data_IF_068344164635
#
_entry.id   IF_068344164635
#
_cell.length_a   1.000
_cell.length_b   1.000
_cell.length_c   1.000
_cell.angle_alpha   90.00
_cell.angle_beta   90.00
_cell.angle_gamma   90.00
#
_symmetry.space_group_name_H-M   'P 1'
#
loop_
_entity.id
_entity.type
_entity.pdbx_description
1 polymer ?
#
# COMPACT_ATOMS: atom_id res chain seq x y z
N UNK A 1 -59.60 -1.59 -14.71
CA UNK A 1 -59.35 -1.05 -15.84
C UNK A 1 -59.74 0.52 -15.07
N UNK A 2 -58.69 1.44 -15.95
CA UNK A 2 -58.32 2.98 -16.38
C UNK A 2 -57.38 3.02 -15.67
N UNK A 3 -56.31 3.64 -15.96
CA UNK A 3 -55.37 4.51 -15.99
C UNK A 3 -55.69 6.09 -16.23
N UNK A 4 -54.63 6.80 -14.70
CA UNK A 4 -54.70 8.02 -15.86
C UNK A 4 -53.46 8.64 -14.49
N UNK A 5 -52.29 8.90 -14.70
CA UNK A 5 -51.42 9.74 -15.14
C UNK A 5 -51.25 11.14 -14.70
N UNK A 6 -50.42 11.53 -13.96
CA UNK A 6 -49.98 13.19 -13.91
C UNK A 6 -49.01 13.07 -12.53
N UNK A 7 -47.89 13.18 -12.55
CA UNK A 7 -46.80 14.26 -13.20
C UNK A 7 -46.59 15.75 -13.00
N UNK A 8 -46.02 16.31 -12.09
CA UNK A 8 -44.95 17.53 -11.71
C UNK A 8 -44.37 17.41 -10.30
N UNK A 9 -43.10 17.26 -10.13
CA UNK A 9 -42.40 18.42 -10.47
C UNK A 9 -42.39 19.97 -9.50
N UNK A 10 -41.60 19.96 -8.94
CA UNK A 10 -40.61 20.90 -8.34
C UNK A 10 -41.39 21.56 -6.69
N UNK A 11 -40.60 21.15 -5.60
CA UNK A 11 -39.91 21.94 -4.53
C UNK A 11 -39.03 21.63 -3.75
N UNK A 12 -37.36 21.80 -4.43
CA UNK A 12 -36.48 22.08 -3.83
C UNK A 12 -36.41 23.42 -2.86
N UNK A 13 -35.56 23.99 -1.59
CA UNK A 13 -35.86 24.94 -1.42
C UNK A 13 -37.08 25.62 0.27
N UNK A 14 -36.58 24.79 1.05
CA UNK A 14 -36.08 25.54 2.19
C UNK A 14 -35.57 25.13 3.45
N UNK A 15 -34.55 24.15 3.35
CA UNK A 15 -33.41 24.42 4.77
C UNK A 15 -32.38 24.33 4.40
N UNK A 16 -32.57 25.77 4.93
CA UNK A 16 -30.70 26.62 4.74
C UNK A 16 -31.19 27.77 5.02
N UNK A 17 -30.36 27.99 6.31
CA UNK A 17 -30.07 28.81 7.74
C UNK A 17 -30.04 28.76 8.52
N UNK A 18 -28.73 28.01 8.99
CA UNK A 18 -27.89 28.59 10.28
C UNK A 18 -26.58 28.36 9.59
N UNK A 19 -25.99 29.40 8.99
CA UNK A 19 -24.57 29.85 9.27
C UNK A 19 -24.13 29.85 10.40
N UNK A 20 -23.64 29.18 11.00
CA UNK A 20 -22.20 29.00 11.80
C UNK A 20 -20.94 29.40 11.11
N UNK A 21 -20.74 30.20 10.61
CA UNK A 21 -19.30 30.64 10.26
C UNK A 21 -18.23 30.68 11.22
N UNK A 22 -17.83 29.23 11.85
CA UNK A 22 -16.55 29.02 12.76
C UNK A 22 -15.50 29.54 11.17
N UNK A 23 -14.54 30.42 11.62
CA UNK A 23 -13.40 30.32 10.81
C UNK A 23 -12.82 28.63 10.96
N UNK A 24 -12.37 28.46 9.60
CA UNK A 24 -11.24 27.26 9.64
C UNK A 24 -9.92 27.66 10.20
N UNK A 25 -9.60 27.66 11.16
CA UNK A 25 -8.46 28.28 11.69
C UNK A 25 -7.37 27.29 11.04
N UNK A 26 -6.95 28.02 10.32
CA UNK A 26 -5.18 27.03 9.43
C UNK A 26 -4.83 26.29 10.52
N UNK A 27 -4.06 25.20 10.37
CA UNK A 27 -3.28 24.50 11.17
C UNK A 27 -2.24 25.57 11.73
N UNK A 28 -2.30 26.10 13.19
CA UNK A 28 -1.64 26.47 13.72
C UNK A 28 -0.34 25.43 13.80
N UNK A 29 0.83 26.17 13.34
CA UNK A 29 2.33 25.73 13.51
C UNK A 29 2.15 25.47 15.08
N UNK A 30 2.41 24.63 15.13
CA UNK A 30 2.93 24.08 16.66
C UNK A 30 4.79 24.54 16.67
N UNK A 31 5.18 25.14 16.60
CA UNK A 31 6.70 25.20 16.84
C UNK A 31 7.09 24.65 18.61
N UNK A 32 7.28 23.39 18.44
CA UNK A 32 8.14 23.40 19.44
C UNK A 32 8.97 22.04 19.13
N UNK A 33 10.38 22.34 19.14
CA UNK A 33 11.24 21.23 19.11
C UNK A 33 11.87 20.29 18.02
N UNK A 34 11.08 20.28 17.50
CA UNK A 34 11.02 19.36 16.12
C UNK A 34 12.55 19.63 14.96
N UNK A 35 13.49 18.95 15.88
CA UNK A 35 14.81 19.59 14.91
C UNK A 35 14.96 18.58 13.72
N UNK A 36 15.26 18.69 12.81
CA UNK A 36 15.66 17.94 11.22
C UNK A 36 16.60 16.81 11.57
N UNK A 37 16.01 15.70 11.22
CA UNK A 37 17.45 14.33 11.64
C UNK A 37 18.03 14.14 10.12
N UNK A 38 18.98 14.28 10.19
CA UNK A 38 20.19 13.94 9.25
C UNK A 38 20.59 12.58 9.61
N UNK A 39 20.63 11.85 8.45
CA UNK A 39 21.65 10.36 8.48
C UNK A 39 22.00 9.81 7.16
N UNK A 40 22.42 8.68 7.28
CA UNK A 40 22.66 7.42 6.22
C UNK A 40 21.93 6.33 6.09
N UNK A 41 21.40 6.25 4.99
CA UNK A 41 20.77 4.84 4.80
C UNK A 41 20.89 3.81 5.52
N UNK A 42 20.16 2.85 6.34
CA UNK A 42 18.74 3.34 6.27
C UNK A 42 17.63 4.18 6.97
N UNK A 43 16.63 4.81 6.41
CA UNK A 43 15.81 6.16 7.50
C UNK A 43 15.65 5.49 8.85
N UNK A 44 15.37 6.13 9.72
CA UNK A 44 15.01 6.22 11.13
C UNK A 44 14.52 7.17 11.82
N UNK A 45 13.09 7.76 11.58
CA UNK A 45 12.89 9.04 12.32
C UNK A 45 11.82 8.65 13.92
N UNK A 46 12.48 9.11 14.83
CA UNK A 46 13.29 10.30 14.96
C UNK A 46 14.67 9.39 14.90
N UNK A 47 15.82 10.54 14.48
CA UNK A 47 17.04 9.47 14.51
C UNK A 47 17.39 9.87 15.92
N UNK A 48 17.76 9.44 17.12
CA UNK A 48 18.35 8.91 17.89
C UNK A 48 19.19 8.03 18.60
N UNK A 49 20.51 9.12 19.19
CA UNK A 49 21.30 7.92 19.90
C UNK A 49 21.22 7.05 20.39
N UNK A 50 21.77 5.67 19.98
CA UNK A 50 21.68 4.38 20.87
C UNK A 50 22.48 4.57 22.09
N UNK A 51 21.45 4.23 23.09
CA UNK A 51 21.88 4.42 24.72
C UNK A 51 22.40 2.47 24.55
N UNK A 52 22.88 2.22 25.74
CA UNK A 52 23.62 0.71 26.26
C UNK A 52 23.21 0.87 27.68
N UNK A 53 22.53 -0.25 28.01
CA UNK A 53 22.49 -0.75 29.44
C UNK A 53 22.99 -2.02 29.36
N UNK A 54 23.32 -2.94 30.72
CA UNK A 54 23.46 -4.36 31.15
C UNK A 54 22.70 -4.84 30.35
N UNK A 55 21.24 -5.20 29.88
CA UNK A 55 20.76 -5.82 29.00
C UNK A 55 20.65 -5.59 27.26
N UNK A 56 21.61 -4.48 26.49
CA UNK A 56 21.62 -3.72 25.25
C UNK A 56 21.94 -3.05 25.11
N UNK A 57 21.69 -2.99 23.48
CA UNK A 57 21.62 -1.18 23.06
C UNK A 57 19.93 -0.93 22.91
N UNK A 58 20.02 0.32 23.13
CA UNK A 58 18.25 1.05 23.14
C UNK A 58 17.85 1.90 23.02
N UNK A 59 17.19 2.59 22.12
CA UNK A 59 16.77 3.96 21.75
C UNK A 59 15.74 4.98 22.92
N UNK A 60 16.33 5.87 23.77
CA UNK A 60 15.32 6.23 24.73
C UNK A 60 13.98 6.62 23.78
N UNK A 61 13.13 6.77 24.35
CA UNK A 61 11.39 7.36 24.08
C UNK A 61 11.68 8.98 24.09
N UNK A 62 10.75 9.47 22.92
CA UNK A 62 10.71 10.90 23.19
C UNK A 62 9.10 10.63 23.73
N UNK A 63 8.70 11.33 24.61
CA UNK A 63 7.41 11.47 25.08
C UNK A 63 6.91 12.30 24.25
N UNK A 64 7.52 13.41 23.39
CA UNK A 64 7.02 14.01 22.82
C UNK A 64 6.66 13.89 21.40
N UNK A 65 7.54 12.84 20.74
CA UNK A 65 7.00 12.67 19.82
C UNK A 65 7.32 11.07 19.63
N UNK A 66 6.05 9.97 20.15
CA UNK A 66 5.90 8.44 20.31
C UNK A 66 6.04 7.94 18.71
N UNK A 67 6.35 8.49 17.71
CA UNK A 67 6.73 8.10 16.19
C UNK A 67 8.05 7.27 15.95
N UNK A 68 7.77 6.19 15.52
CA UNK A 68 8.85 5.04 14.84
C UNK A 68 8.53 5.40 13.22
N UNK A 69 9.41 5.46 11.92
CA UNK A 69 9.70 5.29 10.85
C UNK A 69 10.70 4.50 10.53
N UNK A 70 10.76 3.57 10.06
CA UNK A 70 12.06 2.93 9.33
C UNK A 70 11.78 2.79 7.74
N UNK A 71 12.78 3.44 7.14
CA UNK A 71 12.17 2.53 5.46
C UNK A 71 13.62 2.57 5.34
N UNK A 72 13.83 1.17 4.40
CA UNK A 72 15.47 0.40 4.17
C UNK A 72 15.43 1.32 2.57
N UNK A 73 14.70 1.63 1.72
CA UNK A 73 14.88 2.23 0.03
C UNK A 73 13.80 3.01 -0.21
N UNK A 74 14.26 3.84 -0.80
CA UNK A 74 13.38 4.83 -1.80
C UNK A 74 14.12 4.65 -3.32
N UNK A 75 12.17 4.81 -3.95
CA UNK A 75 12.61 4.12 -5.48
C UNK A 75 12.11 5.29 -6.12
N UNK A 76 12.78 5.81 -7.62
CA UNK A 76 11.86 6.57 -8.47
C UNK A 76 11.60 5.96 -9.58
N UNK A 77 10.18 5.39 -9.97
CA UNK A 77 10.13 4.61 -11.24
C UNK A 77 9.62 5.55 -11.97
N UNK A 78 10.48 5.96 -13.55
CA UNK A 78 9.98 6.71 -15.04
C UNK A 78 9.12 6.13 -15.51
N UNK A 79 7.91 6.33 -15.84
CA UNK A 79 7.14 5.42 -17.22
C UNK A 79 6.85 6.41 -18.21
N UNK A 80 6.96 5.67 -19.39
CA UNK A 80 6.71 6.63 -20.61
C UNK A 80 5.63 5.73 -21.05
N UNK A 81 4.50 6.75 -21.16
CA UNK A 81 3.15 6.15 -21.19
C UNK A 81 3.35 5.66 -23.06
N UNK A 82 3.83 6.27 -23.84
CA UNK A 82 3.83 5.98 -25.28
C UNK A 82 4.61 4.91 -25.70
N UNK A 83 4.97 4.35 -25.17
CA UNK A 83 6.23 3.23 -25.09
C UNK A 83 6.10 2.09 -24.54
N UNK A 84 5.34 2.79 -23.28
CA UNK A 84 4.38 1.83 -21.98
C UNK A 84 5.86 0.63 -21.48
N UNK A 85 6.87 1.53 -21.16
CA UNK A 85 8.02 1.25 -20.23
C UNK A 85 8.23 1.64 -19.20
N UNK A 86 8.86 0.85 -18.40
CA UNK A 86 9.44 1.57 -16.90
C UNK A 86 10.11 1.45 -16.49
N UNK A 87 10.55 2.74 -16.13
CA UNK A 87 12.60 2.42 -15.83
C UNK A 87 12.49 2.98 -14.22
N UNK A 88 13.14 2.09 -13.60
CA UNK A 88 13.60 2.55 -11.97
C UNK A 88 14.70 2.87 -11.38
N UNK A 89 14.96 3.69 -10.43
CA UNK A 89 16.15 3.78 -9.78
C UNK A 89 15.85 3.70 -8.31
N UNK A 90 17.05 3.41 -7.80
CA UNK A 90 16.53 2.95 -5.79
C UNK A 90 17.96 3.40 -5.12
N UNK A 91 17.68 4.58 -3.98
CA UNK A 91 18.46 5.14 -3.10
C UNK A 91 18.06 3.89 -1.88
N UNK A 92 18.86 2.98 -1.47
CA UNK A 92 18.56 2.45 0.08
C UNK A 92 20.23 2.19 0.54
N UNK A 93 20.38 1.46 1.38
CA UNK A 93 21.41 1.43 2.53
C UNK A 93 22.93 0.96 1.64
N UNK A 94 22.84 0.08 0.73
CA UNK A 94 23.73 0.07 -0.33
C UNK A 94 24.77 0.86 -0.38
N UNK A 95 24.23 2.02 -0.55
CA UNK A 95 24.80 2.94 -1.38
C UNK A 95 25.56 3.66 -0.34
N UNK A 96 27.17 3.54 -0.16
CA UNK A 96 27.63 4.25 0.81
C UNK A 96 27.78 5.80 1.18
N UNK A 97 26.87 6.73 0.14
CA UNK A 97 27.01 7.84 0.38
C UNK A 97 25.41 8.30 0.27
N UNK A 98 24.69 7.56 0.20
CA UNK A 98 22.86 7.68 0.13
C UNK A 98 22.48 8.88 1.83
N UNK A 99 22.42 10.01 1.54
CA UNK A 99 21.87 10.90 3.24
C UNK A 99 20.05 11.36 2.76
N UNK A 100 20.14 11.31 3.94
CA UNK A 100 18.21 11.57 4.45
C UNK A 100 18.69 12.53 5.20
N UNK A 101 17.12 13.45 4.98
CA UNK A 101 17.23 14.58 5.80
C UNK A 101 15.61 14.28 6.15
N UNK A 102 15.17 14.36 7.40
CA UNK A 102 13.52 13.74 7.86
C UNK A 102 13.41 14.43 8.83
N UNK A 103 11.90 14.58 8.70
CA UNK A 103 11.32 15.18 9.92
C UNK A 103 9.62 14.20 10.33
N UNK A 104 9.31 13.98 11.21
CA UNK A 104 7.86 13.11 11.80
C UNK A 104 7.63 14.28 12.62
N UNK A 105 6.15 14.74 12.40
CA UNK A 105 5.64 15.18 13.24
C UNK A 105 4.43 14.45 13.74
N UNK A 106 4.30 14.25 14.87
CA UNK A 106 3.23 13.39 15.51
C UNK A 106 2.56 13.73 16.33
N UNK A 107 0.84 13.03 15.82
CA UNK A 107 -0.25 13.93 17.18
C UNK A 107 -0.06 13.19 18.06
N UNK A 108 -0.29 14.01 18.77
CA UNK A 108 -0.17 13.34 20.64
C UNK A 108 -1.73 12.97 20.84
N UNK A 109 -2.29 13.72 20.18
CA UNK A 109 -3.94 13.01 20.42
C UNK A 109 -4.20 11.93 18.97
N UNK A 110 -5.08 11.41 19.23
CA UNK A 110 -5.75 10.62 17.77
C UNK A 110 -7.52 10.54 17.46
N UNK A 111 -7.75 12.07 17.15
CA UNK A 111 -9.20 12.38 17.39
C UNK A 111 -9.17 12.65 15.57
N UNK A 112 -10.51 11.98 15.07
CA UNK A 112 -10.96 12.16 14.08
C UNK A 112 -10.52 13.15 12.91
N UNK A 113 -10.36 13.22 11.74
CA UNK A 113 -9.80 14.61 11.44
C UNK A 113 -8.66 15.19 11.80
N UNK A 114 -7.63 14.76 12.60
CA UNK A 114 -6.65 14.81 12.82
C UNK A 114 -5.78 14.96 11.58
N UNK A 115 -4.64 15.53 11.44
CA UNK A 115 -3.36 15.51 10.66
C UNK A 115 -2.15 15.22 11.16
N UNK A 116 -1.40 14.67 10.42
CA UNK A 116 0.20 14.29 10.54
C UNK A 116 1.04 13.97 9.63
N UNK A 117 2.58 14.73 9.60
CA UNK A 117 3.15 14.96 8.36
C UNK A 117 4.57 14.11 8.61
N UNK A 118 5.02 13.80 7.35
CA UNK A 118 6.56 13.13 7.32
C UNK A 118 7.07 13.60 6.36
N UNK A 119 8.10 14.54 6.70
CA UNK A 119 8.71 15.25 5.71
C UNK A 119 10.26 14.20 5.59
N UNK A 120 10.39 14.05 4.09
CA UNK A 120 11.60 13.32 3.60
C UNK A 120 12.24 13.65 2.01
N UNK A 121 13.44 13.97 2.52
CA UNK A 121 14.65 14.62 1.31
C UNK A 121 15.38 13.29 1.41
N UNK A 122 15.51 12.95 0.71
CA UNK A 122 16.76 11.94 0.06
C UNK A 122 17.63 12.32 -0.52
N UNK A 123 18.98 11.98 -0.55
CA UNK A 123 19.70 12.24 -1.70
C UNK A 123 20.51 11.49 -1.87
N UNK A 124 21.13 11.10 -3.77
CA UNK A 124 21.34 9.92 -4.05
C UNK A 124 23.47 10.07 -3.43
N UNK A 125 23.41 11.14 -3.01
CA UNK A 125 25.41 11.56 -1.95
C UNK A 125 25.95 12.17 -3.31
N UNK A 126 27.12 12.88 -2.87
CA UNK A 126 27.93 13.97 -3.45
C UNK A 126 28.44 14.25 -5.03
N UNK A 127 28.56 12.63 -6.16
CA UNK A 127 28.95 13.03 -7.10
C UNK A 127 28.36 11.88 -8.44
N UNK A 128 27.64 10.81 -7.96
CA UNK A 128 27.34 9.91 -8.63
C UNK A 128 25.31 9.55 -8.73
N UNK A 129 24.81 10.23 -9.47
CA UNK A 129 23.06 10.07 -9.18
C UNK A 129 23.15 8.76 -9.26
N UNK A 130 22.04 8.33 -9.00
CA UNK A 130 21.48 6.52 -9.17
C UNK A 130 21.35 6.33 -10.73
N UNK A 131 21.43 5.36 -11.58
CA UNK A 131 21.15 5.53 -12.69
C UNK A 131 19.93 4.37 -13.06
N UNK A 132 18.69 4.93 -13.55
CA UNK A 132 17.67 3.80 -13.72
C UNK A 132 18.23 3.39 -15.23
N UNK A 133 17.05 2.09 -14.71
CA UNK A 133 17.41 1.24 -15.92
C UNK A 133 15.65 0.57 -16.33
N UNK A 134 15.15 0.79 -17.87
CA UNK A 134 13.81 -0.12 -18.35
C UNK A 134 14.02 -1.54 -17.63
N UNK A 135 13.67 -2.38 -17.44
CA UNK A 135 12.95 -3.50 -17.19
C UNK A 135 13.40 -4.70 -18.41
N UNK A 136 14.48 -5.07 -17.84
CA UNK A 136 15.57 -6.01 -19.05
C UNK A 136 16.35 -5.45 -19.67
N UNK A 137 16.65 -4.11 -19.61
CA UNK A 137 18.15 -3.57 -20.10
C UNK A 137 19.04 -3.08 -19.35
N UNK A 138 19.65 -3.21 -18.75
CA UNK A 138 20.58 -3.49 -17.59
C UNK A 138 21.96 -2.11 -18.26
N UNK A 139 21.83 -2.31 -19.15
CA UNK A 139 23.33 -1.55 -19.97
C UNK A 139 23.01 0.07 -20.28
N UNK A 140 21.78 0.16 -20.20
CA UNK A 140 21.41 1.27 -21.06
C UNK A 140 20.55 2.13 -19.73
N UNK A 141 21.26 3.32 -19.74
CA UNK A 141 21.01 4.27 -18.40
C UNK A 141 20.34 5.45 -18.61
N UNK A 142 18.94 5.42 -18.65
CA UNK A 142 17.84 6.12 -19.07
C UNK A 142 17.88 7.47 -18.77
N UNK A 143 17.74 7.26 -16.78
CA UNK A 143 17.75 8.60 -16.15
C UNK A 143 18.85 8.30 -15.25
N UNK A 144 18.82 9.36 -14.28
CA UNK A 144 19.78 9.37 -12.92
C UNK A 144 18.94 10.37 -12.13
N UNK A 145 18.71 9.24 -10.61
CA UNK A 145 17.69 9.57 -9.77
C UNK A 145 18.95 10.52 -8.83
N UNK A 146 18.92 11.74 -8.37
CA UNK A 146 19.61 13.06 -7.28
C UNK A 146 18.99 13.37 -6.28
N UNK A 147 17.99 13.57 -6.56
CA UNK A 147 17.35 14.22 -5.00
C UNK A 147 15.92 13.73 -5.03
N UNK A 148 15.46 13.20 -3.98
CA UNK A 148 13.84 13.39 -3.68
C UNK A 148 13.66 13.93 -2.72
N UNK A 149 12.73 14.93 -2.99
CA UNK A 149 12.07 15.64 -1.36
C UNK A 149 10.89 15.85 -1.53
N UNK A 150 9.62 15.10 -0.05
CA UNK A 150 8.75 14.58 -0.40
C UNK A 150 7.47 14.78 0.79
N UNK A 151 6.58 15.58 1.12
CA UNK A 151 5.39 15.37 2.09
C UNK A 151 4.83 14.65 2.19
N UNK A 152 4.81 13.44 3.48
CA UNK A 152 3.26 12.59 3.00
C UNK A 152 2.77 13.32 4.19
N UNK A 153 1.41 13.45 3.77
CA UNK A 153 -0.03 13.77 4.55
C UNK A 153 -1.17 12.82 4.94
N UNK A 154 -1.08 12.23 6.19
CA UNK A 154 -1.99 11.56 6.87
C UNK A 154 -3.24 12.16 7.50
N UNK A 155 -4.05 11.39 7.83
CA UNK A 155 -5.26 11.80 8.27
C UNK A 155 -6.18 10.66 9.21
N UNK A 156 -6.46 10.99 10.35
CA UNK A 156 -7.06 9.67 10.78
C UNK A 156 -8.85 10.12 10.67
N UNK A 157 -9.15 9.19 9.79
CA UNK A 157 -10.44 8.52 8.88
C UNK A 157 -11.57 8.57 10.53
N UNK A 158 -10.50 7.89 11.65
CA UNK A 158 -11.95 7.49 12.27
C UNK A 158 -10.37 7.29 13.98
N UNK A 159 -11.49 7.86 14.73
CA UNK A 159 -10.37 7.46 16.24
C UNK A 159 -9.40 6.13 16.29
N UNK A 160 -9.04 5.19 15.59
CA UNK A 160 -8.57 4.67 15.60
C UNK A 160 -7.59 4.35 14.26
N UNK A 161 -7.85 4.79 13.28
CA UNK A 161 -7.68 4.33 11.88
C UNK A 161 -6.85 5.87 11.32
N UNK A 162 -6.04 5.34 10.37
CA UNK A 162 -5.21 6.37 10.22
C UNK A 162 -5.05 5.74 8.58
N UNK A 163 -4.70 7.23 7.42
CA UNK A 163 -4.43 6.69 6.42
C UNK A 163 -3.78 8.21 5.60
N UNK A 164 -2.86 7.28 4.77
CA UNK A 164 -2.30 8.81 4.10
C UNK A 164 -3.50 8.89 3.04
N UNK A 165 -3.49 10.45 2.94
CA UNK A 165 -3.95 11.32 2.57
C UNK A 165 -3.79 11.86 1.10
N UNK A 166 -2.75 12.66 1.25
CA UNK A 166 -2.10 13.37 0.05
C UNK A 166 -0.60 12.77 0.18
N UNK A 167 0.53 13.51 -0.91
CA UNK A 167 1.72 13.55 -1.04
C UNK A 167 1.62 14.70 -1.84
N UNK A 168 2.53 15.83 -1.03
CA UNK A 168 3.17 17.64 -1.54
C UNK A 168 4.45 16.76 -2.43
N UNK A 169 4.62 17.22 -3.59
CA UNK A 169 6.23 16.76 -3.54
C UNK A 169 6.75 18.45 -4.06
N UNK A 170 8.38 18.37 -3.26
CA UNK A 170 9.06 19.49 -3.01
C UNK A 170 9.66 19.92 -4.64
N UNK A 171 10.58 18.21 -4.76
CA UNK A 171 11.13 18.36 -5.55
C UNK A 171 11.82 16.65 -6.03
N UNK A 172 11.43 16.08 -7.77
CA UNK A 172 12.08 15.27 -7.79
C UNK A 172 13.44 15.31 -8.89
N UNK A 173 14.62 15.82 -8.56
CA UNK A 173 15.52 15.62 -9.55
C UNK A 173 16.12 14.39 -10.31
N UNK A 174 15.16 14.58 -11.36
CA UNK A 174 15.59 13.16 -12.44
C UNK A 174 16.59 13.89 -13.13
N UNK A 175 17.85 13.10 -13.84
CA UNK A 175 18.60 13.91 -14.75
C UNK A 175 18.65 13.00 -16.07
N UNK A 176 18.69 13.45 -17.07
CA UNK A 176 18.77 13.03 -18.37
C UNK A 176 19.60 11.54 -18.76
N UNK A 177 19.77 10.55 -18.77
CA UNK A 177 20.96 9.80 -19.24
C UNK A 177 20.78 9.90 -20.69
N UNK A 178 20.50 8.62 -21.24
CA UNK A 178 20.51 8.34 -22.28
C UNK A 178 19.59 8.82 -23.38
N UNK A 179 18.18 9.42 -22.34
CA UNK A 179 17.07 10.12 -22.88
C UNK A 179 17.27 11.70 -23.14
N UNK A 180 17.45 12.47 -23.69
CA UNK A 180 17.65 13.85 -23.83
C UNK A 180 16.50 14.58 -23.40
N UNK A 181 15.60 14.24 -22.30
CA UNK A 181 14.25 14.92 -22.22
C UNK A 181 13.53 14.49 -21.54
N UNK A 182 14.16 14.00 -20.04
CA UNK A 182 13.29 13.21 -18.75
C UNK A 182 13.06 14.83 -17.97
N UNK A 183 11.79 15.16 -17.68
CA UNK A 183 11.23 16.02 -16.79
C UNK A 183 11.41 15.79 -14.77
N UNK A 184 12.34 16.98 -14.63
CA UNK A 184 12.31 17.15 -12.44
C UNK A 184 10.73 17.51 -12.27
N UNK A 185 10.23 16.31 -12.01
CA UNK A 185 9.10 16.59 -10.55
C UNK A 185 9.21 17.36 -10.29
N UNK A 186 8.29 18.24 -10.06
CA UNK A 186 8.15 19.81 -9.19
C UNK A 186 6.59 20.00 -9.22
N UNK A 187 6.21 20.93 -7.93
CA UNK A 187 5.13 21.51 -7.47
C UNK A 187 3.92 21.93 -8.87
N UNK A 188 4.45 21.63 -9.89
CA UNK A 188 3.17 21.92 -11.10
C UNK A 188 2.60 20.32 -11.53
N UNK A 189 3.74 19.18 -10.97
CA UNK A 189 2.70 18.06 -11.30
C UNK A 189 1.43 17.61 -10.87
N UNK A 190 0.91 17.35 -11.29
CA UNK A 190 -0.30 16.74 -10.27
C UNK A 190 -0.21 15.01 -9.99
N UNK A 191 -0.57 15.33 -8.72
CA UNK A 191 -0.72 13.87 -8.06
C UNK A 191 -1.89 13.08 -9.14
N UNK A 192 -1.67 11.78 -9.67
CA UNK A 192 -2.54 11.13 -10.35
C UNK A 192 -2.91 9.97 -9.55
N UNK A 193 -2.15 9.37 -8.66
CA UNK A 193 -2.82 8.18 -7.79
C UNK A 193 -3.48 9.09 -6.48
N UNK A 194 -4.16 7.98 -6.40
CA UNK A 194 -5.14 8.47 -5.02
C UNK A 194 -6.38 8.01 -4.58
N UNK A 195 -6.68 7.99 -3.41
CA UNK A 195 -8.06 7.16 -2.75
C UNK A 195 -9.34 8.04 -3.74
N UNK A 196 -9.02 9.15 -3.93
CA UNK A 196 -10.19 9.89 -4.51
C UNK A 196 -10.25 10.84 -5.67
N UNK A 197 -9.00 10.16 -6.70
CA UNK A 197 -8.60 10.70 -7.79
C UNK A 197 -9.54 10.06 -8.95
N UNK A 198 -10.54 10.00 -9.71
CA UNK A 198 -11.62 9.86 -10.95
C UNK A 198 -10.85 9.68 -11.83
N UNK A 199 -9.79 10.21 -11.95
CA UNK A 199 -8.61 10.51 -13.46
C UNK A 199 -8.00 9.26 -13.88
N UNK A 200 -8.69 7.78 -14.69
CA UNK A 200 -8.17 6.94 -14.67
C UNK A 200 -7.25 6.98 -15.72
N UNK A 201 -5.90 6.93 -15.00
CA UNK A 201 -4.51 6.70 -15.58
C UNK A 201 -4.24 5.50 -16.20
N UNK A 202 -4.06 4.83 -16.87
CA UNK A 202 -3.18 3.59 -17.42
C UNK A 202 -2.80 2.37 -16.31
N UNK A 203 -2.35 3.08 -15.30
CA UNK A 203 -1.81 2.28 -13.98
C UNK A 203 -3.78 1.55 -13.32
N UNK A 204 -4.71 1.73 -13.52
CA UNK A 204 -6.05 1.60 -12.45
C UNK A 204 -6.47 0.48 -13.42
N UNK A 205 -6.22 -0.24 -14.00
CA UNK A 205 -6.53 -1.31 -14.58
C UNK A 205 -6.43 -2.44 -13.50
N UNK A 206 -5.51 -2.37 -12.40
CA UNK A 206 -5.54 -3.62 -11.24
C UNK A 206 -6.24 -2.09 -10.45
N UNK A 207 -7.25 -2.79 -9.60
CA UNK A 207 -8.60 -2.15 -8.53
C UNK A 207 -7.27 -2.27 -7.14
N UNK A 208 -6.50 -2.32 -7.08
CA UNK A 208 -5.63 -1.75 -5.97
C UNK A 208 -5.85 -0.64 -5.47
N UNK A 209 -6.11 0.13 -4.69
CA UNK A 209 -5.97 1.66 -4.30
C UNK A 209 -5.05 1.91 -4.58
N UNK A 210 -4.65 3.26 -5.07
CA UNK A 210 -3.43 4.05 -4.94
C UNK A 210 -2.58 3.77 -3.43
N UNK A 211 -1.36 3.15 -3.70
CA UNK A 211 -0.55 3.41 -2.47
C UNK A 211 -0.90 2.83 -0.90
N UNK A 212 -2.16 2.72 -0.55
CA UNK A 212 -2.78 1.74 0.42
C UNK A 212 -2.37 1.85 1.73
N UNK A 213 -1.48 3.07 1.68
CA UNK A 213 -0.73 3.21 3.21
C UNK A 213 -1.89 3.87 4.42
N UNK A 214 -2.13 2.79 5.33
CA UNK A 214 -2.68 2.63 6.05
C UNK A 214 -2.63 1.77 7.05
N UNK A 215 -3.28 2.12 8.34
CA UNK A 215 -3.18 1.37 10.02
C UNK A 215 -4.11 1.39 10.62
N UNK A 216 -4.37 0.59 12.07
CA UNK A 216 -4.70 1.02 12.45
C UNK A 216 -3.44 2.09 14.36
N UNK A 217 -4.09 2.76 14.99
CA UNK A 217 -3.00 3.68 15.57
C UNK A 217 -2.14 2.45 16.70
N UNK A 218 -2.73 1.69 16.83
CA UNK A 218 -2.25 0.61 18.08
C UNK A 218 -1.00 -0.68 17.41
N UNK A 219 -1.34 -0.58 15.90
CA UNK A 219 -0.59 -1.37 15.51
C UNK A 219 0.60 -0.91 14.19
N UNK A 220 1.57 -1.02 14.43
CA UNK A 220 2.54 -0.92 13.96
C UNK A 220 2.40 -1.22 11.85
N UNK A 221 2.17 -0.39 10.68
CA UNK A 221 2.11 -0.76 9.29
C UNK A 221 3.81 -1.18 8.92
N UNK A 222 3.16 -2.23 8.43
CA UNK A 222 4.83 -2.66 7.41
C UNK A 222 4.39 -3.49 5.91
N UNK A 223 5.22 -2.70 5.01
CA UNK A 223 5.39 -3.33 3.84
C UNK A 223 6.89 -3.58 3.06
N UNK A 224 6.60 -4.50 2.24
CA UNK A 224 8.11 -4.93 1.83
C UNK A 224 8.42 -3.74 0.71
N UNK A 225 6.79 -3.82 -0.29
CA UNK A 225 6.96 -2.43 -1.23
C UNK A 225 5.90 -2.18 -1.34
N UNK A 226 5.73 -0.85 -1.12
CA UNK A 226 4.32 -0.04 -1.46
C UNK A 226 4.12 0.33 -2.56
N UNK A 227 2.76 0.33 -2.78
CA UNK A 227 2.41 0.81 -4.72
C UNK A 227 2.94 2.18 -4.77
N UNK A 228 3.19 2.54 -6.22
CA UNK A 228 4.00 3.54 -6.50
C UNK A 228 2.80 4.91 -6.27
N UNK A 229 3.22 5.78 -6.09
CA UNK A 229 2.41 6.90 -5.83
C UNK A 229 3.20 7.90 -7.59
N UNK A 230 2.21 8.31 -7.82
CA UNK A 230 2.11 8.49 -9.09
C UNK A 230 2.13 9.99 -9.71
N UNK A 231 2.80 10.85 -10.36
CA UNK A 231 2.50 12.36 -10.23
C UNK A 231 2.72 12.33 -12.23
N UNK A 232 1.83 13.24 -13.16
CA UNK A 232 2.07 13.43 -14.00
C UNK A 232 1.97 14.80 -14.66
N UNK A 233 2.72 15.31 -15.55
CA UNK A 233 2.16 16.74 -16.01
C UNK A 233 0.68 16.93 -16.89
N UNK A 234 -0.29 18.33 -16.05
CA UNK A 234 -1.13 18.24 -17.24
C UNK A 234 -0.81 18.47 -18.47
N UNK A 235 -0.04 19.07 -19.38
CA UNK A 235 0.15 19.56 -20.02
C UNK A 235 1.05 18.48 -21.01
N UNK A 236 2.29 18.09 -20.90
CA UNK A 236 2.53 16.53 -21.26
C UNK A 236 2.44 15.44 -20.83
N UNK A 237 1.76 14.05 -21.15
CA UNK A 237 1.09 13.07 -20.43
C UNK A 237 2.57 12.15 -21.09
N UNK A 238 3.63 12.43 -21.84
CA UNK A 238 4.55 11.46 -22.33
C UNK A 238 5.51 10.51 -21.34
N UNK A 239 5.35 11.34 -19.61
CA UNK A 239 6.33 10.59 -18.49
C UNK A 239 4.97 10.75 -17.29
N UNK A 240 5.47 9.56 -16.94
CA UNK A 240 4.26 9.81 -15.30
C UNK A 240 5.70 9.34 -14.56
N UNK A 241 5.86 9.70 -13.39
CA UNK A 241 6.81 9.31 -12.55
C UNK A 241 6.52 9.09 -11.12
N UNK A 242 6.50 8.01 -11.03
CA UNK A 242 6.23 7.01 -9.72
C UNK A 242 7.31 6.78 -8.06
N UNK A 243 6.97 7.36 -7.29
CA UNK A 243 7.53 6.89 -6.19
C UNK A 243 6.93 5.54 -5.27
N UNK A 244 8.10 4.95 -4.98
CA UNK A 244 8.04 3.19 -4.57
C UNK A 244 8.64 3.48 -3.03
N UNK A 245 8.43 3.08 -2.01
CA UNK A 245 9.19 2.97 -0.55
C UNK A 245 9.36 1.43 -0.69
N UNK A 246 10.29 0.63 -0.11
CA UNK A 246 11.02 0.03 -0.16
C UNK A 246 11.14 -0.75 1.55
N UNK A 247 10.60 -1.53 1.78
CA UNK A 247 11.02 -2.30 3.21
C UNK A 247 10.43 -0.84 4.26
N UNK A 248 9.17 -0.25 4.21
CA UNK A 248 9.26 0.45 5.02
C UNK A 248 8.30 -0.16 6.53
N UNK A 249 8.08 0.27 7.52
CA UNK A 249 8.06 0.32 8.81
C UNK A 249 7.21 1.45 9.44
N UNK A 250 6.47 1.58 10.09
CA UNK A 250 5.63 3.01 10.56
C UNK A 250 4.85 2.82 11.58
N UNK A 251 4.91 3.00 13.21
CA UNK A 251 4.46 3.02 14.48
C UNK A 251 4.27 4.71 14.77
N UNK A 252 2.40 4.87 15.32
CA UNK A 252 2.56 5.81 16.00
C UNK A 252 2.81 5.73 17.35
N UNK A 253 2.62 4.90 17.99
CA UNK A 253 3.18 4.95 19.17
C UNK A 253 4.14 3.47 19.71
N UNK A 254 5.89 4.38 19.53
CA UNK A 254 6.44 3.28 19.70
C UNK A 254 7.05 3.54 21.22
N UNK A 255 6.45 3.68 21.99
CA UNK A 255 7.14 3.95 23.31
C UNK A 255 6.80 2.66 23.93
N UNK A 256 7.74 2.05 24.70
CA UNK A 256 7.57 0.78 25.47
C UNK A 256 8.22 1.10 26.76
N UNK A 257 7.55 0.90 28.12
CA UNK A 257 7.92 1.00 29.44
C UNK A 257 9.22 -0.45 29.68
N UNK A 258 10.18 -0.18 30.34
CA UNK A 258 11.09 -1.42 30.39
C UNK A 258 11.48 -1.46 31.47
N UNK A 259 11.34 -1.75 32.46
CA UNK A 259 11.97 -1.65 34.10
C UNK A 259 12.09 0.03 34.58
N UNK A 260 11.40 0.90 34.21
CA UNK A 260 11.01 1.96 34.39
C UNK A 260 12.08 2.90 33.45
N UNK A 261 12.64 2.11 32.31
CA UNK A 261 13.05 3.11 31.32
C UNK A 261 12.05 3.11 30.30
N UNK A 262 12.00 4.11 29.41
CA UNK A 262 11.20 4.39 28.23
C UNK A 262 11.91 4.49 27.49
N UNK A 263 11.94 2.87 26.02
CA UNK A 263 12.60 2.40 25.46
C UNK A 263 11.78 2.88 23.87
N UNK A 264 12.29 2.76 22.84
CA UNK A 264 11.32 3.24 21.58
C UNK A 264 11.52 1.68 20.86
N UNK A 265 10.76 1.29 20.44
CA UNK A 265 10.96 -0.01 19.47
C UNK A 265 9.48 -0.25 18.64
N UNK A 266 9.73 -1.27 17.64
CA UNK A 266 8.35 -1.64 16.94
C UNK A 266 7.61 -2.48 17.79
N UNK A 267 6.25 -2.60 17.68
CA UNK A 267 5.47 -3.31 18.35
C UNK A 267 5.10 -4.57 17.93
N UNK A 268 4.80 -5.69 18.21
CA UNK A 268 4.56 -6.84 17.81
C UNK A 268 2.97 -6.93 17.05
N UNK A 269 2.35 -5.99 16.96
CA UNK A 269 1.29 -6.04 16.60
C UNK A 269 1.58 -5.10 14.72
N UNK A 270 2.08 -5.94 13.92
CA UNK A 270 2.16 -5.74 12.41
C UNK A 270 0.43 -5.75 11.62
N UNK A 271 0.38 -4.56 11.34
CA UNK A 271 -0.29 -4.74 9.84
C UNK A 271 0.72 -4.67 8.68
N UNK A 272 0.88 -5.90 7.76
CA UNK A 272 0.97 -6.16 6.34
C UNK A 272 -0.08 -5.10 5.48
N UNK A 273 1.06 -4.94 4.53
CA UNK A 273 0.16 -4.33 3.45
C UNK A 273 0.22 -5.60 2.28
N UNK A 274 0.10 -6.72 2.34
CA UNK A 274 0.24 -7.92 1.63
C UNK A 274 -1.00 -8.35 2.47
N UNK A 275 -2.21 -8.88 1.29
CA UNK A 275 -3.33 -9.97 1.97
C UNK A 275 -2.72 -11.29 2.40
N UNK A 276 -2.80 -12.14 3.41
CA UNK A 276 -2.77 -13.35 3.34
C UNK A 276 -3.21 -14.32 1.65
N UNK A 277 -4.81 -13.69 2.10
CA UNK A 277 -5.19 -14.06 0.58
C UNK A 277 -5.80 -13.27 -0.55
N UNK A 278 -5.11 -12.95 -1.48
CA UNK A 278 -5.74 -12.12 -3.07
C UNK A 278 -7.64 -12.86 -3.26
N UNK A 279 -8.07 -11.56 -4.05
CA UNK A 279 -9.42 -11.95 -4.06
C UNK A 279 -9.14 -13.10 -5.31
N UNK A 280 -8.17 -13.03 -6.05
CA UNK A 280 -8.05 -14.44 -7.17
C UNK A 280 -7.78 -15.00 -6.31
N UNK A 281 -7.59 -15.39 -5.38
CA UNK A 281 -7.30 -16.72 -3.96
C UNK A 281 -8.18 -16.92 -3.99
N UNK A 282 -9.11 -16.30 -2.97
CA UNK A 282 -10.60 -16.81 -2.54
C UNK A 282 -11.21 -17.30 -3.85
N UNK A 283 -11.22 -16.64 -5.13
CA UNK A 283 -12.25 -16.89 -6.26
C UNK A 283 -12.08 -18.73 -6.83
N UNK A 284 -10.77 -18.63 -6.49
CA UNK A 284 -9.94 -20.16 -7.56
C UNK A 284 -10.24 -21.02 -6.43
N UNK A 285 -10.10 -21.09 -4.55
CA UNK A 285 -10.46 -22.11 -3.64
C UNK A 285 -11.78 -22.16 -3.56
N UNK A 286 -12.95 -20.89 -3.88
CA UNK A 286 -14.20 -21.22 -4.11
C UNK A 286 -14.18 -22.24 -5.03
N UNK A 287 -14.17 -21.87 -6.78
CA UNK A 287 -14.35 -22.92 -8.09
C UNK A 287 -14.00 -24.26 -7.45
N UNK A 288 -12.80 -24.29 -6.62
CA UNK A 288 -12.35 -25.90 -6.00
C UNK A 288 -13.34 -26.58 -5.04
N UNK A 289 -13.68 -26.04 -4.67
CA UNK A 289 -14.61 -26.23 -3.68
C UNK A 289 -15.99 -26.63 -4.20
N UNK A 290 -16.50 -26.10 -4.86
CA UNK A 290 -17.31 -26.38 -5.90
C UNK A 290 -17.27 -27.75 -6.54
N UNK A 291 -16.39 -27.69 -7.68
CA UNK A 291 -15.59 -29.25 -8.18
C UNK A 291 -15.49 -29.99 -7.26
N UNK A 292 -14.92 -29.59 -6.04
CA UNK A 292 -14.87 -31.28 -5.30
C UNK A 292 -16.11 -31.97 -4.73
N UNK A 293 -17.07 -30.75 -4.79
CA UNK A 293 -18.45 -31.24 -4.32
C UNK A 293 -19.04 -32.21 -5.35
N UNK A 294 -19.24 -31.66 -6.51
CA UNK A 294 -19.50 -32.01 -7.63
C UNK A 294 -18.88 -33.66 -7.90
N UNK A 295 -17.74 -33.79 -7.59
CA UNK A 295 -16.96 -35.07 -8.02
C UNK A 295 -17.38 -36.11 -6.92
N UNK A 296 -17.14 -35.79 -5.56
CA UNK A 296 -17.22 -36.24 -4.45
C UNK A 296 -18.94 -36.74 -4.76
N UNK A 297 -19.94 -36.16 -4.77
CA UNK A 297 -21.00 -36.44 -5.49
C UNK A 297 -21.35 -37.71 -6.52
N UNK A 298 -20.58 -37.17 -7.51
CA UNK A 298 -20.54 -38.43 -8.46
C UNK A 298 -20.00 -39.93 -8.10
N UNK A 299 -18.73 -39.81 -7.40
CA UNK A 299 -17.92 -40.76 -6.84
C UNK A 299 -19.09 -41.83 -5.84
N UNK A 300 -19.94 -41.11 -4.77
CA UNK A 300 -20.74 -41.74 -3.93
C UNK A 300 -21.94 -42.13 -4.91
N UNK A 301 -22.58 -41.38 -5.80
CA UNK A 301 -23.42 -41.88 -6.61
C UNK A 301 -22.65 -43.79 -7.14
N UNK A 302 -21.47 -43.44 -7.97
CA UNK A 302 -20.80 -44.89 -8.29
C UNK A 302 -20.78 -45.43 -7.41
N UNK A 303 -20.23 -45.76 -6.35
CA UNK A 303 -19.88 -46.45 -5.03
C UNK A 303 -21.53 -46.98 -4.57
N UNK A 304 -22.91 -45.96 -5.42
CA UNK A 304 -24.06 -46.99 -4.99
C UNK A 304 -24.78 -47.58 -5.91
N UNK A 305 -23.76 -48.40 -6.71
CA UNK A 305 -24.23 -49.24 -8.18
C UNK A 305 -23.66 -50.48 -7.40
N UNK A 306 -24.87 -51.23 -6.44
CA UNK A 306 -24.73 -52.35 -6.74
C UNK A 306 -24.50 -53.48 -7.95
N UNK A 307 -23.86 -54.10 -8.15
CA UNK A 307 -24.12 -55.20 -9.41
C UNK A 307 -24.98 -56.55 -8.52
N UNK A 308 -25.95 -55.77 -9.00
CA UNK A 308 -27.38 -57.21 -9.10
C UNK A 308 -26.45 -58.33 -8.69
N UNK A 309 -26.72 -59.63 -7.77
CA UNK A 309 -25.46 -60.72 -7.33
C UNK A 309 -26.69 -61.62 -8.20
N UNK A 310 -26.82 -61.94 -9.90
CA UNK A 310 -27.83 -62.77 -10.04
C UNK A 310 -27.11 -63.59 -10.57
N UNK A 311 -26.02 -63.65 -10.61
CA UNK A 311 -25.59 -65.14 -11.00
C UNK A 311 -24.74 -65.33 -10.01
N UNK A 312 -24.53 -65.40 -9.06
CA UNK A 312 -23.61 -66.07 -7.84
C UNK A 312 -24.66 -66.84 -6.76
N UNK A 313 -25.77 -67.32 -7.12
CA UNK A 313 -26.91 -68.38 -7.11
C UNK A 313 -26.93 -69.39 -7.91
N UNK A 314 -26.33 -70.35 -8.59
CA UNK A 314 -26.81 -71.39 -9.09
C UNK A 314 -27.84 -72.61 -8.40
N UNK A 315 -28.29 -71.96 -7.51
CA UNK A 315 -29.66 -72.85 -6.80
C UNK A 315 -31.19 -72.55 -7.39
N UNK A 316 -31.31 -71.83 -7.95
CA UNK A 316 -32.09 -71.89 -8.90
C UNK A 316 -32.65 -72.68 -9.76
N UNK A 317 -33.51 -74.08 -8.94
CA UNK A 317 -34.51 -74.76 -9.88
C UNK A 317 -33.78 -75.42 -11.08
N UNK A 318 -32.89 -76.30 -11.13
CA UNK A 318 -32.87 -77.32 -11.97
C UNK A 318 -34.32 -77.56 -12.95
N UNK A 319 -34.27 -76.98 -14.34
CA UNK A 319 -35.42 -77.60 -15.05
C UNK A 319 -35.34 -79.19 -15.78
N UNK A 320 -36.21 -79.96 -14.63
CA UNK A 320 -36.64 -81.35 -14.77
C UNK A 320 -37.28 -81.77 -16.16
N UNK A 321 -36.72 -81.79 -17.20
CA UNK A 321 -37.35 -82.36 -18.47
C UNK A 321 -37.50 -83.80 -18.13
N UNK A 322 -38.62 -84.09 -18.02
CA UNK A 322 -39.34 -85.49 -18.18
C UNK A 322 -39.53 -85.86 -19.46
N UNK A 323 -38.32 -86.75 -20.44
CA UNK A 323 -39.20 -86.84 -21.25
C UNK A 323 -39.96 -88.18 -21.35
N UNK A 324 -40.68 -88.47 -21.28
CA UNK A 324 -41.36 -89.72 -21.40
C UNK A 324 -41.22 -89.83 -23.17
N UNK A 325 -40.55 -90.76 -23.53
CA UNK A 325 -40.90 -91.57 -25.02
C UNK A 325 -41.68 -92.53 -24.66
N UNK A 326 -42.53 -93.37 -25.59
CA UNK A 326 -43.61 -94.04 -25.96
C UNK A 326 -43.14 -95.72 -25.73
#
# INVERSE_FOLDING_TARGET
MRLTKNCNFFIYKLFLIICAISPIRGPKTIEDDSSTTKGLFPIVLPSKKVEKDGSGSYIRANNDNPCLLYIESISAVLYNVNEKKSAWATINSTLKQAEYEGLIQCPKEHNTGQQFSIELKATAGNAKAVPGYYIGEKDKEIFFLNKIDVVLIFNFTQSSYWQLVNVDVGEIKLTAGTEKEIPSVDSNWQLVSGINNKQQWIFTDSQSPAWNINGFKDYSYSCARTSPIVWAKKDNEKYAVGLVFGNIQFQLNSIYSDNGVNKTKFGWRVNDCAPTFSIGTWMILLVFIILIGVLSFGFLMLNSVQTMSRFDDPKQKQIIISSKEN
#
